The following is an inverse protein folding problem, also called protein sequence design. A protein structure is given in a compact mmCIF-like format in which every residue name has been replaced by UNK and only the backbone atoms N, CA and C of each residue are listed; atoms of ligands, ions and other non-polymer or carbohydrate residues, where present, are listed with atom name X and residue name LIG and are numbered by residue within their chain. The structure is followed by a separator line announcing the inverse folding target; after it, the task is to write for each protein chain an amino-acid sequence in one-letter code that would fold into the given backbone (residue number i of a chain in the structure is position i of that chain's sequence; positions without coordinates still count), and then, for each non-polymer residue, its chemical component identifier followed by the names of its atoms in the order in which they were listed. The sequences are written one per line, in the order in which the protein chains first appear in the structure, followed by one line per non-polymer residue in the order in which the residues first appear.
data_IF_467554709603
#
_entry.id   IF_467554709603
#
_cell.length_a   1.000
_cell.length_b   1.000
_cell.length_c   1.000
_cell.angle_alpha   90.00
_cell.angle_beta   90.00
_cell.angle_gamma   90.00
#
_symmetry.space_group_name_H-M   'P 1'
#
loop_
_entity.id
_entity.type
_entity.pdbx_description
1 polymer ?
#
# COMPACT_ATOMS: atom_id res chain seq x y z
N UNK A 1 13.16 6.11 -21.17
CA UNK A 1 12.60 6.37 -19.96
C UNK A 1 12.54 7.40 -19.80
N UNK A 2 11.20 7.78 -20.03
CA UNK A 2 11.21 9.51 -19.42
C UNK A 2 10.72 9.12 -18.22
N UNK A 3 11.32 10.24 -17.12
CA UNK A 3 11.65 10.21 -15.81
C UNK A 3 10.05 11.17 -15.91
N UNK A 4 8.40 10.25 -15.52
CA UNK A 4 7.20 10.52 -15.24
C UNK A 4 7.35 11.83 -14.18
N UNK A 5 8.06 12.94 -13.83
CA UNK A 5 7.70 13.85 -12.54
C UNK A 5 6.61 13.89 -11.95
N UNK A 6 5.93 14.22 -11.34
CA UNK A 6 5.00 14.54 -10.41
C UNK A 6 4.82 16.22 -10.49
N UNK A 7 3.49 16.30 -11.28
CA UNK A 7 3.29 17.76 -11.65
C UNK A 7 2.18 18.40 -10.80
N UNK A 8 2.54 20.00 -10.44
CA UNK A 8 0.93 20.55 -9.73
C UNK A 8 -0.08 21.24 -11.21
N UNK A 9 -1.21 21.25 -10.40
CA UNK A 9 -2.29 21.88 -11.31
C UNK A 9 -2.77 22.25 -10.48
N UNK A 10 -3.91 23.67 -10.66
CA UNK A 10 -5.00 23.92 -9.99
C UNK A 10 -6.06 23.74 -10.79
N UNK A 11 -7.31 22.93 -10.57
CA UNK A 11 -8.33 22.52 -11.10
C UNK A 11 -9.67 22.92 -10.19
N UNK A 12 -10.11 23.77 -11.11
CA UNK A 12 -11.51 24.36 -10.21
C UNK A 12 -11.31 24.90 -8.21
N UNK A 13 -10.22 25.15 -8.53
CA UNK A 13 -10.20 25.85 -7.23
C UNK A 13 -9.29 25.08 -6.17
N UNK A 14 -9.29 23.70 -6.20
CA UNK A 14 -8.31 22.67 -5.72
C UNK A 14 -6.73 22.74 -6.28
N UNK A 15 -6.01 22.64 -5.24
CA UNK A 15 -4.86 21.74 -5.07
C UNK A 15 -4.76 20.05 -5.62
N UNK A 16 -4.12 20.28 -7.10
CA UNK A 16 -4.09 18.81 -7.17
C UNK A 16 -2.46 18.62 -7.89
N UNK A 17 -2.09 17.45 -7.95
CA UNK A 17 -0.78 17.05 -8.18
C UNK A 17 -1.03 16.03 -8.35
N UNK A 18 -0.78 15.29 -10.18
CA UNK A 18 -0.92 14.36 -10.96
C UNK A 18 0.89 13.70 -11.43
N UNK A 19 0.48 12.53 -11.97
CA UNK A 19 1.91 12.01 -12.43
C UNK A 19 0.91 11.16 -13.73
N UNK A 20 1.88 10.80 -14.54
CA UNK A 20 1.61 10.01 -15.96
C UNK A 20 2.67 8.58 -15.79
N UNK A 21 1.93 7.64 -15.55
CA UNK A 21 3.00 6.31 -15.88
C UNK A 21 2.63 5.33 -16.72
N UNK A 22 3.14 5.25 -17.95
CA UNK A 22 2.93 4.25 -18.58
C UNK A 22 1.41 4.51 -19.60
N UNK A 23 0.20 4.02 -19.17
CA UNK A 23 -1.19 4.29 -19.80
C UNK A 23 -1.68 4.69 -18.85
N UNK A 24 -1.63 4.85 -17.76
CA UNK A 24 -2.75 5.61 -16.51
C UNK A 24 -1.51 6.97 -16.20
N UNK A 25 -2.78 7.85 -15.52
CA UNK A 25 -2.33 8.93 -14.98
C UNK A 25 -3.11 8.77 -13.30
N UNK A 26 -2.25 9.37 -11.99
CA UNK A 26 -2.49 9.07 -10.68
C UNK A 26 -2.67 10.73 -10.56
N UNK A 27 -3.53 10.83 -9.70
CA UNK A 27 -3.71 11.96 -8.70
C UNK A 27 -4.04 12.08 -7.55
N UNK A 28 -3.48 13.19 -6.90
CA UNK A 28 -4.05 13.38 -5.29
C UNK A 28 -4.61 14.87 -5.14
N UNK A 29 -5.78 14.73 -5.20
CA UNK A 29 -6.40 16.04 -4.73
C UNK A 29 -6.70 16.73 -3.66
N UNK A 30 -6.22 17.89 -3.24
CA UNK A 30 -6.57 18.66 -1.66
C UNK A 30 -7.55 19.79 -1.37
N UNK A 31 -7.78 20.38 -0.91
CA UNK A 31 -8.15 21.49 -0.60
C UNK A 31 -7.86 22.84 -1.48
N UNK A 32 -7.72 23.65 -1.54
CA UNK A 32 -7.70 25.00 -2.32
C UNK A 32 -6.19 25.77 -1.94
N UNK A 33 -6.11 25.14 -0.20
CA UNK A 33 -5.08 26.05 0.55
C UNK A 33 -3.83 24.84 1.16
N UNK A 34 -4.39 23.33 0.20
CA UNK A 34 -3.34 22.51 0.51
C UNK A 34 -2.11 22.72 0.26
N UNK A 35 -1.14 22.14 1.39
CA UNK A 35 0.38 22.31 1.03
C UNK A 35 0.60 21.42 -0.08
N UNK A 36 1.14 21.94 -1.37
CA UNK A 36 1.23 21.51 -3.19
C UNK A 36 2.63 20.05 -2.67
N UNK A 37 3.36 20.36 -2.04
CA UNK A 37 4.47 19.65 -1.27
C UNK A 37 3.97 18.05 -0.92
N UNK A 38 3.12 18.32 0.69
CA UNK A 38 2.76 17.06 1.04
C UNK A 38 2.06 16.42 0.27
N UNK A 39 1.23 16.71 -0.48
CA UNK A 39 0.32 16.21 -1.87
C UNK A 39 1.31 15.32 -2.62
N UNK A 40 2.28 16.35 -3.27
CA UNK A 40 3.23 15.57 -3.77
C UNK A 40 4.23 13.95 -3.10
N UNK A 41 4.58 14.38 -1.89
CA UNK A 41 5.26 13.45 -0.77
C UNK A 41 4.10 11.68 -1.36
N UNK A 42 2.72 12.37 -0.68
CA UNK A 42 1.90 11.12 -0.97
C UNK A 42 1.57 10.89 -2.26
N UNK A 43 1.87 11.36 -3.44
CA UNK A 43 1.63 10.74 -4.85
C UNK A 43 2.79 10.36 -5.04
N UNK A 44 3.95 10.59 -4.84
CA UNK A 44 5.38 9.62 -5.37
C UNK A 44 5.87 8.67 -4.26
N UNK A 45 5.11 8.79 -2.97
CA UNK A 45 4.85 7.50 -2.38
C UNK A 45 3.87 6.57 -2.34
N UNK A 46 2.76 6.51 -3.13
CA UNK A 46 1.78 5.58 -3.76
C UNK A 46 2.72 4.93 -4.90
N UNK A 47 3.06 6.06 -6.18
CA UNK A 47 4.12 5.72 -7.19
C UNK A 47 5.04 4.66 -6.63
N UNK A 48 5.79 4.51 -6.03
CA UNK A 48 7.10 4.00 -5.66
C UNK A 48 6.55 3.21 -4.73
N UNK A 49 5.84 3.12 -4.23
CA UNK A 49 5.15 1.78 -3.99
C UNK A 49 4.79 0.57 -4.38
N UNK A 50 4.14 1.65 -5.87
CA UNK A 50 3.32 0.42 -6.47
C UNK A 50 4.59 -0.07 -7.67
N UNK A 51 5.31 0.75 -7.41
CA UNK A 51 6.25 0.35 -8.66
C UNK A 51 7.34 -0.45 -8.11
N UNK A 52 7.48 -0.75 -6.48
CA UNK A 52 8.01 -1.55 -5.77
C UNK A 52 7.11 -2.83 -5.87
N UNK A 53 5.92 -2.69 -5.76
CA UNK A 53 4.69 -4.05 -5.22
C UNK A 53 4.43 -4.58 -6.75
N UNK A 54 4.50 -4.43 -8.02
CA UNK A 54 4.74 -4.28 -9.35
C UNK A 54 5.51 -4.61 -10.27
N UNK A 55 6.96 -4.82 -9.67
CA UNK A 55 8.21 -4.98 -9.98
C UNK A 55 8.35 -4.49 -10.79
N UNK A 56 8.48 -3.15 -10.81
CA UNK A 56 8.58 -1.87 -12.39
C UNK A 56 7.68 -1.56 -13.23
N UNK A 57 6.98 -2.30 -13.18
CA UNK A 57 5.72 -2.47 -14.04
C UNK A 57 3.91 -1.60 -13.57
N UNK A 58 3.94 -0.43 -13.72
CA UNK A 58 2.98 0.73 -13.45
C UNK A 58 1.92 1.02 -14.51
N UNK A 59 1.36 0.05 -15.25
CA UNK A 59 0.51 0.29 -16.77
C UNK A 59 -1.14 -0.42 -15.92
N UNK A 60 -1.97 0.14 -16.88
CA UNK A 60 -3.92 -0.01 -16.21
C UNK A 60 -3.69 -1.57 -15.84
N UNK A 61 -3.00 -2.36 -16.93
CA UNK A 61 -3.04 -3.97 -16.20
C UNK A 61 -2.69 -4.50 -15.43
N UNK A 62 -1.00 -3.82 -14.90
CA UNK A 62 -0.94 -4.76 -13.68
C UNK A 62 -1.84 -4.03 -12.29
N UNK A 63 -2.29 -2.76 -12.41
CA UNK A 63 -3.16 -2.02 -11.58
C UNK A 63 -3.98 -2.92 -11.18
N UNK A 64 -4.78 -3.25 -12.40
CA UNK A 64 -6.65 -4.31 -12.17
C UNK A 64 -5.90 -5.72 -11.65
N UNK A 65 -4.88 -6.05 -12.50
CA UNK A 65 -4.18 -7.62 -11.50
C UNK A 65 -4.42 -7.61 -10.13
N UNK A 66 -3.70 -6.24 -9.60
CA UNK A 66 -3.21 -6.34 -8.00
C UNK A 66 -4.60 -4.97 -7.67
N UNK A 67 -5.64 -5.04 -7.81
CA UNK A 67 -6.29 -3.82 -7.52
C UNK A 67 -6.73 -4.49 -5.98
N UNK A 68 -6.74 -5.36 -5.70
CA UNK A 68 -7.08 -5.79 -4.05
C UNK A 68 -5.83 -4.68 -3.47
N UNK A 69 -4.32 -4.90 -3.42
CA UNK A 69 -3.58 -4.81 -2.84
C UNK A 69 -3.12 -3.17 -2.87
N UNK A 70 -4.08 -2.44 -4.33
CA UNK A 70 -3.80 -0.83 -3.85
C UNK A 70 -4.82 -0.33 -3.55
N UNK A 71 -6.27 -0.90 -3.12
CA UNK A 71 -6.90 -0.57 -2.38
C UNK A 71 -6.62 -0.21 -0.71
N UNK A 72 -5.78 -1.68 -0.83
CA UNK A 72 -5.13 -1.58 0.70
C UNK A 72 -4.13 -0.82 0.81
N UNK A 73 -3.56 -0.52 -0.30
CA UNK A 73 -2.56 0.82 0.22
C UNK A 73 -3.01 2.01 0.24
N UNK A 74 -4.18 2.36 -0.86
CA UNK A 74 -4.98 3.57 -0.43
C UNK A 74 -5.51 3.83 0.80
N UNK A 75 -5.68 2.47 1.88
CA UNK A 75 -6.13 2.55 3.18
C UNK A 75 -5.15 3.62 4.54
N UNK A 76 -3.61 2.47 4.07
CA UNK A 76 -2.82 2.31 5.04
C UNK A 76 -2.31 3.78 4.58
N UNK A 77 -2.05 4.82 3.56
CA UNK A 77 -1.98 5.96 3.45
C UNK A 77 -2.59 7.02 4.04
N UNK A 78 -3.60 6.74 3.65
CA UNK A 78 -4.69 7.98 4.34
C UNK A 78 -6.05 7.33 4.62
N UNK A 79 -6.66 8.03 5.94
CA UNK A 79 -6.95 7.84 6.64
C UNK A 79 -8.27 8.79 6.85
N UNK A 80 -9.30 9.24 6.23
CA UNK A 80 -10.06 9.87 6.14
C UNK A 80 -9.55 11.06 5.91
N UNK A 81 -8.86 11.58 5.07
CA UNK A 81 -8.10 12.93 4.54
C UNK A 81 -6.80 13.05 5.53
N UNK A 82 -6.67 12.44 6.56
CA UNK A 82 -5.33 12.19 7.21
C UNK A 82 -4.08 11.83 6.74
N UNK A 83 -3.33 11.85 6.30
CA UNK A 83 -1.77 11.26 5.92
C UNK A 83 -1.56 10.67 6.97
N UNK A 84 -1.53 8.84 6.79
CA UNK A 84 -0.93 8.14 8.05
C UNK A 84 0.70 7.74 7.54
N UNK A 85 0.83 7.36 6.06
CA UNK A 85 2.21 6.94 5.97
C UNK A 85 2.24 7.24 3.99
N UNK A 86 3.66 7.42 4.37
CA UNK A 86 4.08 7.53 2.53
C UNK A 86 5.26 6.94 2.26
N UNK A 87 6.03 6.24 2.84
CA UNK A 87 7.15 5.72 2.69
C UNK A 87 6.92 4.18 2.58
N UNK A 88 7.56 4.39 1.03
CA UNK A 88 7.41 2.95 0.34
C UNK A 88 7.60 1.57 0.98
N UNK A 89 8.71 1.58 1.63
CA UNK A 89 9.11 0.25 2.12
C UNK A 89 8.36 -0.09 3.12
N UNK A 90 7.69 0.48 3.85
CA UNK A 90 6.84 0.53 4.62
C UNK A 90 5.25 -0.04 4.20
N UNK A 91 4.69 1.08 3.43
CA UNK A 91 3.52 0.13 3.25
C UNK A 91 3.61 -0.58 2.04
N UNK A 92 4.44 -1.23 1.37
CA UNK A 92 4.66 -2.47 0.55
C UNK A 92 5.00 -3.82 1.47
N UNK A 93 5.44 -3.65 2.89
CA UNK A 93 5.34 -4.56 3.70
C UNK A 93 3.93 -5.09 4.21
N UNK A 94 3.42 -3.66 4.54
CA UNK A 94 1.51 -3.38 5.21
C UNK A 94 1.30 -4.44 3.92
N UNK A 95 0.64 -3.88 2.60
CA UNK A 95 0.26 -4.36 1.78
C UNK A 95 0.48 -5.67 1.37
N UNK A 96 1.48 -6.74 1.26
CA UNK A 96 2.09 -7.97 1.24
C UNK A 96 1.21 -8.26 2.62
N UNK A 97 1.30 -7.97 3.39
CA UNK A 97 1.02 -8.42 4.79
C UNK A 97 -0.80 -8.40 5.25
N UNK A 98 -1.18 -9.47 4.08
CA UNK A 98 -2.96 -9.17 4.17
C UNK A 98 -3.42 -9.33 5.70
N UNK A 99 -4.61 -9.10 6.42
CA UNK A 99 -4.57 -8.16 7.53
C UNK A 99 -4.16 -8.47 8.52
N UNK A 100 -4.02 -7.73 9.79
CA UNK A 100 -3.13 -8.21 10.74
C UNK A 100 -4.03 -9.39 11.49
N UNK A 101 -5.18 -9.89 11.69
CA UNK A 101 -6.10 -10.57 12.30
C UNK A 101 -5.92 -11.50 11.48
N UNK A 102 -6.06 -12.07 10.04
CA UNK A 102 -6.17 -13.43 9.59
C UNK A 102 -4.87 -14.58 9.74
N UNK A 103 -3.36 -13.61 9.59
CA UNK A 103 -2.17 -14.64 9.75
C UNK A 103 -1.42 -14.83 10.81
N UNK A 104 -2.13 -13.70 11.84
CA UNK A 104 -1.66 -13.69 13.38
C UNK A 104 -2.32 -15.27 13.60
N UNK A 105 -3.73 -14.93 13.53
CA UNK A 105 -4.70 -16.20 14.19
C UNK A 105 -4.13 -17.35 13.24
N UNK A 106 -4.17 -17.49 12.32
CA UNK A 106 -3.54 -18.96 11.63
C UNK A 106 -2.08 -19.32 12.16
N UNK A 107 -0.96 -18.06 11.96
CA UNK A 107 0.32 -18.50 12.83
C UNK A 107 0.23 -18.89 14.30
N UNK A 108 -0.41 -18.19 15.09
CA UNK A 108 -0.96 -18.73 16.47
C UNK A 108 -1.66 -20.14 16.44
N UNK A 109 -2.31 -20.47 15.40
CA UNK A 109 -3.43 -21.71 15.77
C UNK A 109 -2.15 -22.62 15.31
N UNK A 110 -1.58 -22.97 14.29
CA UNK A 110 -0.42 -23.62 13.68
C UNK A 110 0.46 -23.95 14.68
N UNK A 111 1.07 -22.67 16.06
CA UNK A 111 1.92 -23.11 16.63
C UNK A 111 0.96 -23.74 17.70
N UNK A 112 0.13 -23.30 18.30
CA UNK A 112 -0.74 -24.30 19.37
C UNK A 112 -1.12 -25.03 19.00
N UNK A 113 -1.19 -26.21 17.95
CA UNK A 113 -1.36 -27.33 17.56
C UNK A 113 -0.35 -27.92 17.49
N UNK A 114 0.90 -27.77 17.15
CA UNK A 114 2.15 -28.16 17.17
C UNK A 114 2.46 -28.38 18.55
N UNK A 115 2.22 -27.42 19.78
CA UNK A 115 2.91 -27.67 21.43
C UNK A 115 1.75 -28.59 21.57
N UNK A 116 0.57 -28.71 21.12
CA UNK A 116 -0.40 -29.98 21.98
C UNK A 116 0.01 -31.46 21.18
N UNK A 117 0.28 -31.24 20.27
CA UNK A 117 0.75 -32.88 19.80
C UNK A 117 2.12 -33.28 20.36
N UNK A 118 2.79 -32.54 20.31
CA UNK A 118 4.04 -32.51 21.08
C UNK A 118 4.15 -33.13 22.68
N UNK A 119 3.47 -32.17 23.66
CA UNK A 119 2.96 -33.15 24.89
C UNK A 119 2.26 -34.33 24.88
N UNK A 120 1.23 -34.46 23.75
CA UNK A 120 0.72 -35.68 23.83
C UNK A 120 1.52 -36.90 23.28
N UNK A 121 2.12 -36.83 22.41
CA UNK A 121 3.70 -37.82 22.39
C UNK A 121 4.37 -37.95 23.51
N UNK A 122 4.91 -37.15 23.96
CA UNK A 122 5.64 -36.84 25.45
C UNK A 122 4.47 -37.74 26.66
N UNK A 123 3.21 -37.68 26.57
CA UNK A 123 2.26 -38.55 27.53
C UNK A 123 1.97 -39.85 26.94
N UNK A 124 2.37 -40.15 26.20
CA UNK A 124 2.31 -41.43 26.07
C UNK A 124 3.35 -42.47 25.95
N UNK A 125 4.90 -41.83 25.57
CA UNK A 125 5.65 -42.57 25.33
C UNK A 125 6.11 -42.38 26.83
N UNK A 126 5.94 -42.22 28.10
CA UNK A 126 6.10 -42.05 29.35
C UNK A 126 5.56 -43.62 30.42
#
# INVERSE_FOLDING_TARGET
MLDSLSEVVLFNGYTCVYRVAADVAMYVVGAPHENELILMSVLDGMYDTLFIHMKDQVDALAILEHLTSVLLLLDEMVDNGIIIETTPEILVERIRNEPRGSKKLAKAASSAMDKGLDKLKRALLS
#
